data_IF_744638566550
#
_entry.id   IF_744638566550
#
_cell.length_a   1.000
_cell.length_b   1.000
_cell.length_c   1.000
_cell.angle_alpha   90.00
_cell.angle_beta   90.00
_cell.angle_gamma   90.00
#
_symmetry.space_group_name_H-M   'P 1'
#
loop_
_entity.id
_entity.type
_entity.pdbx_description
1 polymer ?
#
# COMPACT_ATOMS: atom_id res chain seq x y z
N UNK A 1 -21.51 -19.10 -1.18
CA UNK A 1 -21.23 -20.40 -2.32
C UNK A 1 -19.48 -20.58 -2.15
N UNK A 2 -18.73 -21.28 -1.71
CA UNK A 2 -17.73 -22.15 -2.01
C UNK A 2 -17.35 -22.37 -3.27
N UNK A 3 -16.12 -21.60 -3.88
CA UNK A 3 -15.77 -22.29 -5.09
C UNK A 3 -14.23 -22.78 -4.42
N UNK A 4 -14.07 -24.32 -4.71
CA UNK A 4 -12.56 -25.05 -5.02
C UNK A 4 -12.41 -24.83 -6.32
N UNK A 5 -10.63 -24.75 -6.53
CA UNK A 5 -9.97 -24.71 -8.09
C UNK A 5 -10.50 -25.81 -9.11
N UNK A 6 -10.25 -25.50 -10.31
CA UNK A 6 -10.73 -26.28 -11.19
C UNK A 6 -9.59 -26.86 -11.75
N UNK A 7 -9.44 -28.22 -11.94
CA UNK A 7 -8.53 -29.42 -12.17
C UNK A 7 -7.82 -28.92 -14.01
N UNK A 8 -6.75 -28.46 -14.16
CA UNK A 8 -6.48 -28.61 -15.39
C UNK A 8 -6.01 -29.77 -16.02
N UNK A 9 -6.66 -29.94 -17.48
CA UNK A 9 -6.99 -30.87 -18.58
C UNK A 9 -6.42 -32.59 -18.97
N UNK A 10 -6.52 -33.34 -19.02
CA UNK A 10 -6.34 -35.09 -19.54
C UNK A 10 -6.14 -34.51 -21.01
N UNK A 11 -4.14 -35.52 -20.93
CA UNK A 11 -3.81 -35.46 -22.17
C UNK A 11 -2.26 -35.71 -21.73
N UNK A 12 -1.44 -36.58 -21.97
CA UNK A 12 -1.45 -38.20 -22.76
C UNK A 12 -1.21 -38.87 -22.61
N UNK A 13 -2.08 -40.19 -22.26
CA UNK A 13 -1.48 -41.64 -22.29
C UNK A 13 -0.97 -42.11 -23.25
N UNK A 14 0.05 -41.91 -22.88
CA UNK A 14 0.94 -42.76 -24.18
C UNK A 14 1.47 -44.03 -23.55
N UNK A 15 0.46 -45.24 -24.31
CA UNK A 15 1.01 -46.49 -23.80
C UNK A 15 2.47 -46.78 -23.49
N UNK A 16 2.69 -48.20 -23.19
CA UNK A 16 3.75 -48.98 -23.29
C UNK A 16 2.75 -50.44 -22.24
N UNK A 17 2.17 -51.45 -22.89
CA UNK A 17 2.24 -52.68 -21.81
C UNK A 17 3.05 -53.16 -21.70
N UNK A 18 2.84 -54.24 -21.14
CA UNK A 18 3.78 -55.06 -20.37
C UNK A 18 3.37 -55.91 -19.18
N UNK A 19 2.57 -56.69 -19.04
CA UNK A 19 2.22 -58.07 -18.36
C UNK A 19 3.92 -58.43 -17.51
N UNK A 20 3.98 -59.02 -16.16
CA UNK A 20 4.96 -59.45 -16.07
C UNK A 20 6.62 -59.43 -15.81
N UNK A 21 7.15 -59.48 -14.36
CA UNK A 21 8.44 -59.52 -14.13
C UNK A 21 8.73 -58.61 -12.62
N UNK A 22 8.64 -58.82 -11.22
CA UNK A 22 8.57 -58.08 -9.99
C UNK A 22 10.53 -57.80 -9.96
N UNK A 23 9.95 -56.59 -9.08
CA UNK A 23 11.36 -56.37 -8.36
C UNK A 23 12.35 -54.93 -9.19
N UNK A 24 11.83 -54.50 -10.27
CA UNK A 24 13.02 -53.54 -10.70
C UNK A 24 12.32 -52.05 -11.55
N UNK A 25 10.36 -52.07 -11.79
CA UNK A 25 10.30 -51.04 -12.10
C UNK A 25 10.19 -49.83 -11.05
N UNK A 26 10.02 -50.30 -9.80
CA UNK A 26 10.21 -49.31 -9.09
C UNK A 26 11.34 -48.43 -8.82
N UNK A 27 13.12 -49.55 -8.81
CA UNK A 27 14.23 -48.47 -9.17
C UNK A 27 14.24 -47.30 -9.72
N UNK A 28 13.51 -47.53 -11.18
CA UNK A 28 13.58 -46.73 -12.20
C UNK A 28 12.71 -45.33 -12.15
N UNK A 29 11.45 -45.94 -11.86
CA UNK A 29 10.98 -44.65 -11.00
C UNK A 29 11.56 -43.79 -9.63
N UNK A 30 12.04 -44.42 -8.66
CA UNK A 30 12.60 -43.52 -7.97
C UNK A 30 14.34 -42.58 -8.54
N UNK A 31 14.43 -43.39 -9.57
CA UNK A 31 15.99 -42.74 -10.24
C UNK A 31 15.60 -41.80 -11.22
N UNK A 32 14.24 -41.40 -11.89
CA UNK A 32 13.36 -40.81 -12.56
C UNK A 32 13.31 -39.32 -11.64
N UNK A 33 12.49 -39.70 -10.37
CA UNK A 33 12.45 -38.72 -9.69
C UNK A 33 13.60 -37.87 -8.68
N UNK A 34 14.94 -38.67 -8.50
CA UNK A 34 15.81 -38.05 -8.41
C UNK A 34 16.46 -37.50 -9.05
N UNK A 35 16.70 -37.51 -10.11
CA UNK A 35 17.61 -36.94 -11.61
C UNK A 35 16.69 -35.58 -11.58
N UNK A 36 15.13 -35.77 -12.20
CA UNK A 36 14.09 -34.51 -11.93
C UNK A 36 14.33 -33.70 -10.51
N UNK A 37 14.47 -34.27 -9.22
CA UNK A 37 14.67 -33.43 -8.27
C UNK A 37 15.81 -32.77 -8.51
N UNK A 38 16.96 -32.88 -8.63
CA UNK A 38 18.18 -32.71 -9.44
C UNK A 38 18.31 -31.92 -10.05
N UNK A 39 17.61 -31.67 -11.48
CA UNK A 39 17.18 -30.67 -12.01
C UNK A 39 16.85 -29.48 -11.39
N UNK A 40 15.70 -29.82 -10.59
CA UNK A 40 14.58 -28.52 -10.31
C UNK A 40 15.55 -27.89 -9.24
N UNK A 41 16.58 -28.53 -8.37
CA UNK A 41 17.01 -27.55 -7.46
C UNK A 41 18.46 -27.84 -8.40
N UNK A 42 18.99 -27.51 -9.76
CA UNK A 42 20.19 -27.08 -10.01
C UNK A 42 19.79 -26.08 -10.77
N UNK A 43 18.76 -26.43 -11.42
CA UNK A 43 17.78 -25.05 -12.13
C UNK A 43 17.12 -23.67 -10.46
N UNK A 44 16.78 -23.97 -9.66
CA UNK A 44 17.00 -23.26 -8.51
C UNK A 44 18.39 -22.67 -8.09
N UNK A 45 19.08 -22.95 -8.12
CA UNK A 45 20.80 -22.88 -7.74
C UNK A 45 21.13 -22.06 -8.53
N UNK A 46 21.06 -22.19 -10.12
CA UNK A 46 21.26 -21.13 -11.20
C UNK A 46 20.60 -20.30 -11.34
N UNK A 47 19.50 -20.11 -10.67
CA UNK A 47 18.62 -19.25 -10.83
C UNK A 47 18.33 -17.83 -10.00
N UNK A 48 19.25 -18.53 -8.53
CA UNK A 48 19.18 -17.64 -7.27
C UNK A 48 18.18 -18.16 -6.52
N UNK A 49 17.32 -19.21 -6.38
CA UNK A 49 16.47 -19.80 -5.85
C UNK A 49 16.77 -20.05 -4.32
N UNK A 50 17.82 -20.17 -3.76
CA UNK A 50 18.47 -21.10 -2.74
C UNK A 50 19.46 -20.08 -2.12
N UNK A 51 20.58 -18.90 -2.32
CA UNK A 51 21.68 -18.27 -1.90
C UNK A 51 20.65 -16.89 -2.58
N UNK A 52 20.95 -15.59 -2.15
CA UNK A 52 20.73 -15.32 -0.57
C UNK A 52 21.76 -13.87 -0.74
N UNK A 53 22.30 -13.70 -2.23
CA UNK A 53 21.96 -12.35 -2.59
C UNK A 53 20.71 -11.71 -2.84
N UNK A 54 19.94 -11.44 -1.53
CA UNK A 54 19.05 -10.53 -1.94
C UNK A 54 19.74 -8.99 -2.52
N UNK A 55 19.17 -8.75 -3.74
CA UNK A 55 20.07 -6.94 -4.09
C UNK A 55 19.67 -6.02 -2.83
N UNK A 56 20.77 -5.56 -2.42
CA UNK A 56 20.58 -5.08 -1.12
C UNK A 56 19.78 -3.44 -0.98
N UNK A 57 18.96 -3.44 -0.38
CA UNK A 57 17.44 -2.97 -0.51
C UNK A 57 17.96 -1.63 -1.00
N UNK A 58 16.79 -0.95 -1.91
CA UNK A 58 17.31 0.14 -2.06
C UNK A 58 16.18 0.90 -1.54
N UNK A 59 16.85 1.69 0.12
CA UNK A 59 15.48 1.89 0.52
C UNK A 59 15.68 3.95 0.40
N UNK A 60 16.60 4.31 -1.03
CA UNK A 60 16.34 5.33 -1.30
C UNK A 60 16.62 6.77 -0.46
N UNK A 61 17.69 6.15 0.80
CA UNK A 61 17.57 7.25 1.88
C UNK A 61 16.86 7.50 2.58
N UNK A 62 16.08 6.30 2.85
CA UNK A 62 14.88 6.68 4.05
C UNK A 62 15.37 5.84 4.91
N UNK A 63 14.87 5.78 6.22
CA UNK A 63 15.42 5.17 7.18
C UNK A 63 14.29 5.24 8.40
N UNK A 64 14.01 4.40 9.06
CA UNK A 64 12.78 3.70 10.13
C UNK A 64 13.27 5.08 11.07
N UNK A 65 11.61 5.20 11.44
CA UNK A 65 11.50 6.49 12.68
C UNK A 65 10.52 5.79 13.63
N UNK A 66 10.46 6.03 14.86
CA UNK A 66 9.58 5.69 15.71
C UNK A 66 8.54 6.47 15.78
N UNK A 67 8.39 7.54 15.29
CA UNK A 67 7.31 8.88 14.75
C UNK A 67 7.59 9.05 13.19
N UNK A 68 6.56 9.19 13.00
CA UNK A 68 6.54 9.66 11.64
C UNK A 68 5.87 10.99 11.40
N UNK A 69 5.28 11.22 12.50
CA UNK A 69 4.34 12.57 12.45
C UNK A 69 5.45 13.69 12.91
N UNK A 70 6.51 13.30 13.50
CA UNK A 70 7.77 14.22 13.64
C UNK A 70 7.97 14.72 11.97
N UNK A 71 8.48 13.70 10.66
CA UNK A 71 8.52 14.80 9.48
C UNK A 71 7.76 14.64 9.22
N UNK A 72 6.34 14.04 9.20
CA UNK A 72 5.02 14.68 8.58
C UNK A 72 4.59 16.12 9.14
N UNK A 73 4.50 16.31 7.40
CA UNK A 73 4.63 18.06 6.77
C UNK A 73 2.87 17.83 7.11
N UNK A 74 2.79 19.71 7.48
CA UNK A 74 1.16 19.36 8.18
C UNK A 74 0.59 20.78 7.36
N UNK A 75 1.90 21.59 6.63
CA UNK A 75 1.88 23.20 6.07
C UNK A 75 0.60 23.07 5.50
N UNK A 76 0.53 22.63 4.46
CA UNK A 76 -0.32 22.39 3.43
C UNK A 76 -1.67 22.31 4.19
N UNK A 77 -2.06 21.35 4.49
CA UNK A 77 -3.43 21.66 5.22
C UNK A 77 -3.78 22.99 6.17
N UNK A 78 -2.73 23.18 7.05
CA UNK A 78 -2.64 24.85 7.68
C UNK A 78 -3.22 25.99 6.84
N UNK A 79 -2.40 25.97 5.19
CA UNK A 79 -2.61 27.36 4.93
C UNK A 79 -4.25 26.71 4.05
N UNK A 80 -4.46 26.00 4.22
CA UNK A 80 -5.74 25.38 3.65
C UNK A 80 -6.82 25.20 4.59
N UNK A 81 -6.49 25.84 5.66
CA UNK A 81 -7.78 26.82 6.55
C UNK A 81 -7.94 25.23 7.67
N UNK A 82 -7.27 24.36 7.93
CA UNK A 82 -7.13 23.57 8.74
C UNK A 82 -6.26 23.97 10.39
N UNK A 83 -6.88 23.33 11.48
CA UNK A 83 -5.77 22.98 12.46
C UNK A 83 -6.04 22.20 12.87
N UNK A 84 -4.65 20.99 13.59
CA UNK A 84 -4.87 20.08 14.11
C UNK A 84 -5.51 20.11 15.75
N UNK A 85 -6.33 19.09 15.60
CA UNK A 85 -7.47 19.55 17.27
C UNK A 85 -6.20 19.31 18.21
N UNK A 86 -6.70 19.12 19.44
CA UNK A 86 -5.94 19.15 20.57
C UNK A 86 -6.71 17.77 21.10
N UNK A 87 -6.10 17.15 21.50
CA UNK A 87 -6.45 15.58 22.09
C UNK A 87 -7.14 15.81 23.11
N UNK A 88 -8.10 14.89 23.13
CA UNK A 88 -9.44 14.78 24.35
C UNK A 88 -9.12 13.69 24.87
N UNK A 89 -8.91 13.73 26.32
CA UNK A 89 -8.69 13.59 27.37
C UNK A 89 -7.67 12.10 27.30
N UNK A 90 -7.70 10.86 27.07
CA UNK A 90 -6.59 9.95 27.55
C UNK A 90 -6.13 9.78 25.73
N UNK A 91 -6.43 10.41 24.30
CA UNK A 91 -6.02 10.20 23.40
C UNK A 91 -5.17 11.39 22.59
N UNK A 92 -3.91 10.63 22.62
CA UNK A 92 -2.97 11.92 21.69
C UNK A 92 -3.54 12.49 20.58
N UNK A 93 -3.10 13.57 19.95
CA UNK A 93 -3.25 14.07 18.74
C UNK A 93 -1.87 14.76 18.54
N UNK A 94 -1.03 14.23 17.92
CA UNK A 94 -0.82 13.22 16.93
C UNK A 94 -0.88 11.95 17.72
N UNK A 95 -1.41 10.32 16.84
CA UNK A 95 -1.08 9.62 16.94
C UNK A 95 0.04 8.80 16.24
N UNK A 96 1.20 8.25 16.80
CA UNK A 96 2.01 7.78 15.68
C UNK A 96 2.02 5.45 16.32
N UNK A 97 2.51 5.38 15.38
CA UNK A 97 3.07 3.75 15.69
C UNK A 97 4.45 3.41 15.00
N UNK A 98 4.62 1.79 15.24
CA UNK A 98 5.79 1.74 14.20
C UNK A 98 6.32 0.45 14.58
N UNK A 99 6.51 -0.50 13.99
CA UNK A 99 6.99 -1.46 14.09
C UNK A 99 8.88 -1.68 13.58
N UNK A 100 9.91 -2.35 14.11
CA UNK A 100 10.69 -2.32 13.30
C UNK A 100 11.01 -4.17 13.02
N UNK A 101 11.09 -4.46 12.06
CA UNK A 101 11.02 -6.23 12.01
C UNK A 101 12.51 -6.38 10.08
N UNK A 102 12.65 -7.21 10.83
CA UNK A 102 13.66 -7.30 9.56
C UNK A 102 14.06 -7.74 8.16
N UNK A 103 12.72 -7.62 8.06
CA UNK A 103 12.05 -8.17 6.28
C UNK A 103 11.52 -6.52 5.85
N UNK A 104 10.60 -5.93 7.30
CA UNK A 104 10.01 -4.54 6.45
C UNK A 104 9.69 -4.08 7.67
N UNK A 105 10.32 -2.65 7.76
CA UNK A 105 9.74 -1.50 9.15
C UNK A 105 8.27 -0.95 8.44
N UNK A 106 7.70 -0.65 9.34
CA UNK A 106 6.48 0.10 9.38
C UNK A 106 6.25 1.33 10.26
N UNK A 107 6.00 2.16 9.78
CA UNK A 107 5.21 3.65 10.30
C UNK A 107 3.99 4.42 10.12
N UNK A 108 3.51 4.64 11.27
CA UNK A 108 2.75 5.56 10.89
C UNK A 108 1.97 6.57 11.64
N UNK A 109 1.36 7.88 10.84
CA UNK A 109 1.18 8.91 11.66
C UNK A 109 -0.61 9.26 11.35
N UNK A 110 -1.35 9.37 12.42
CA UNK A 110 -2.37 9.95 12.05
C UNK A 110 -2.48 11.33 12.84
N UNK A 111 -3.50 12.34 12.39
CA UNK A 111 -3.41 13.62 12.57
C UNK A 111 -4.75 14.15 12.58
N UNK A 112 -5.88 14.09 13.53
CA UNK A 112 -6.92 14.73 13.86
C UNK A 112 -7.42 16.09 13.57
N UNK A 113 -7.83 16.73 12.33
CA UNK A 113 -7.75 18.21 12.08
C UNK A 113 -9.45 18.87 11.84
N UNK A 114 -9.42 20.16 12.60
CA UNK A 114 -10.83 20.69 12.36
C UNK A 114 -10.85 21.79 11.29
N UNK A 115 -11.44 21.93 10.74
CA UNK A 115 -11.62 23.28 10.04
C UNK A 115 -11.22 24.80 10.73
N UNK A 116 -10.89 25.88 10.85
CA UNK A 116 -10.39 27.03 11.13
C UNK A 116 -11.26 28.10 11.62
N UNK A 117 -12.54 27.69 10.35
CA UNK A 117 -14.05 28.54 10.36
C UNK A 117 -15.11 27.53 11.39
N UNK A 118 -14.79 26.01 12.00
CA UNK A 118 -15.52 25.25 11.91
C UNK A 118 -15.81 26.15 13.40
N UNK A 119 -17.90 26.26 13.49
CA UNK A 119 -18.12 26.44 15.23
C UNK A 119 -18.20 25.26 15.44
N UNK A 120 -18.80 25.10 16.83
CA UNK A 120 -18.62 23.95 18.41
C UNK A 120 -19.75 23.47 17.86
N UNK A 121 -20.76 23.90 17.32
CA UNK A 121 -22.30 23.02 16.55
C UNK A 121 -21.72 22.36 15.45
N UNK A 122 -20.55 22.80 14.76
CA UNK A 122 -20.70 22.08 13.58
C UNK A 122 -20.36 20.90 13.79
N UNK A 123 -20.53 20.09 12.94
CA UNK A 123 -20.35 18.27 13.10
C UNK A 123 -19.34 18.02 11.45
N UNK A 124 -17.77 18.04 12.16
CA UNK A 124 -16.93 18.09 11.07
C UNK A 124 -15.70 16.46 11.52
N UNK A 125 -15.60 15.88 10.61
CA UNK A 125 -14.40 14.94 11.23
C UNK A 125 -13.15 15.04 9.60
N UNK A 126 -12.34 15.14 10.18
CA UNK A 126 -11.43 15.77 8.89
C UNK A 126 -9.72 14.92 9.65
N UNK A 127 -9.39 13.83 8.51
CA UNK A 127 -8.04 13.09 9.88
C UNK A 127 -7.53 13.16 8.17
N UNK A 128 -5.78 13.06 8.60
CA UNK A 128 -4.59 12.78 7.92
C UNK A 128 -4.29 11.12 8.01
N UNK A 129 -4.16 10.27 7.30
CA UNK A 129 -3.67 9.13 8.02
C UNK A 129 -2.21 8.60 7.08
N UNK A 130 -1.29 8.57 7.76
CA UNK A 130 0.06 8.37 6.61
C UNK A 130 0.21 7.47 7.30
N UNK A 131 0.77 6.33 6.14
CA UNK A 131 1.88 5.33 6.50
C UNK A 131 2.75 5.20 5.84
N UNK A 132 4.48 4.54 6.26
CA UNK A 132 5.36 4.50 5.57
C UNK A 132 5.98 3.35 5.36
N UNK A 133 6.59 2.36 4.76
CA UNK A 133 6.90 1.18 5.38
C UNK A 133 8.29 1.39 4.31
N UNK A 134 9.24 0.39 5.05
CA UNK A 134 10.45 0.20 4.20
C UNK A 134 10.77 -1.47 4.09
N UNK A 135 10.76 -1.76 2.74
CA UNK A 135 11.05 -2.75 2.70
C UNK A 135 12.27 -3.39 2.70
N UNK A 136 12.42 -4.18 3.46
CA UNK A 136 14.46 -4.78 3.26
C UNK A 136 14.83 -6.09 2.99
N UNK A 137 13.87 -6.48 2.44
CA UNK A 137 14.05 -8.07 1.81
C UNK A 137 13.03 -8.61 0.20
N UNK A 138 12.11 -7.53 0.32
CA UNK A 138 11.15 -7.86 -0.76
C UNK A 138 11.11 -6.58 -1.52
N UNK A 139 11.15 -6.43 -3.09
CA UNK A 139 10.97 -4.89 -4.12
C UNK A 139 9.07 -4.88 -3.99
N UNK A 140 8.88 -3.57 -3.89
CA UNK A 140 7.36 -3.26 -3.70
C UNK A 140 6.86 -3.64 -5.02
N UNK A 141 7.94 -2.53 -6.00
CA UNK A 141 7.83 -2.60 -7.48
C UNK A 141 6.64 -3.35 -8.33
N UNK A 142 6.80 -5.05 -7.73
CA UNK A 142 5.80 -5.26 -8.89
C UNK A 142 4.35 -5.54 -8.86
N UNK A 143 3.65 -5.18 -7.53
CA UNK A 143 2.36 -4.99 -6.74
C UNK A 143 2.06 -3.85 -6.40
N UNK A 144 3.16 -2.34 -6.14
CA UNK A 144 2.47 -1.28 -6.10
C UNK A 144 1.22 -0.48 -6.75
N UNK A 145 1.42 -0.44 -8.22
CA UNK A 145 0.34 0.13 -9.30
C UNK A 145 -0.72 -0.91 -8.97
N UNK A 146 -0.85 -2.29 -8.92
CA UNK A 146 -1.83 -3.30 -8.61
C UNK A 146 -2.59 -2.89 -7.64
N UNK A 147 -1.52 -2.47 -6.29
CA UNK A 147 -2.76 -2.52 -5.39
C UNK A 147 -3.84 -1.50 -5.07
N UNK A 148 -2.67 0.01 -6.00
CA UNK A 148 -3.74 1.14 -5.94
C UNK A 148 -4.84 1.09 -7.26
N UNK A 149 -4.62 0.35 -8.33
CA UNK A 149 -5.59 0.00 -9.54
C UNK A 149 -6.61 -1.00 -9.11
N UNK A 150 -6.60 -1.94 -7.98
CA UNK A 150 -7.53 -2.68 -7.64
C UNK A 150 -8.99 -2.16 -6.96
N UNK A 151 -8.94 0.00 -6.51
CA UNK A 151 -9.59 0.61 -6.34
C UNK A 151 -10.93 0.87 -7.65
N UNK A 152 -10.28 0.91 -8.59
CA UNK A 152 -11.00 0.70 -10.08
C UNK A 152 -11.72 -0.42 -9.92
N UNK A 153 -11.57 -1.14 -9.32
CA UNK A 153 -12.86 -2.18 -9.43
C UNK A 153 -13.83 -1.78 -8.48
N UNK A 154 -13.37 -1.97 -6.86
CA UNK A 154 -14.20 -1.00 -6.22
C UNK A 154 -15.47 -0.38 -6.01
N UNK A 155 -16.25 -0.86 -6.58
CA UNK A 155 -17.77 -0.06 -6.88
C UNK A 155 -18.72 -0.24 -6.01
N UNK A 156 -19.37 0.64 -4.92
CA UNK A 156 -20.98 0.37 -4.49
C UNK A 156 -21.74 1.36 -5.62
N UNK A 157 -23.21 1.02 -4.98
CA UNK A 157 -24.29 1.89 -5.75
C UNK A 157 -23.88 3.46 -5.29
N UNK A 158 -23.01 3.46 -4.36
CA UNK A 158 -23.36 5.15 -3.76
C UNK A 158 -21.65 5.16 -4.45
N UNK A 159 -21.14 4.81 -4.03
CA UNK A 159 -19.52 5.62 -4.90
C UNK A 159 -18.78 4.64 -5.71
N UNK A 160 -17.76 5.03 -6.33
CA UNK A 160 -16.65 4.26 -7.27
C UNK A 160 -15.27 5.44 -6.44
N UNK A 161 -14.29 4.72 -7.40
CA UNK A 161 -13.08 5.61 -7.21
C UNK A 161 -11.86 5.16 -8.66
N UNK A 162 -11.67 6.64 -8.99
CA UNK A 162 -10.62 7.04 -9.49
C UNK A 162 -9.63 6.62 -9.27
N UNK A 163 -8.54 5.89 -10.53
CA UNK A 163 -6.96 6.34 -10.22
C UNK A 163 -5.64 6.92 -11.27
N UNK A 164 -5.18 7.90 -10.77
CA UNK A 164 -4.60 8.17 -11.64
C UNK A 164 -3.08 8.40 -11.13
N UNK A 165 -1.98 8.13 -12.26
CA UNK A 165 -0.66 8.65 -11.73
C UNK A 165 -0.46 9.76 -11.29
N UNK A 166 0.53 10.17 -10.99
CA UNK A 166 1.25 11.28 -10.40
C UNK A 166 2.39 11.56 -10.83
N UNK A 167 2.70 12.57 -11.10
CA UNK A 167 4.29 13.11 -11.59
C UNK A 167 5.09 13.41 -10.32
N UNK A 168 6.47 13.66 -10.35
CA UNK A 168 7.42 14.29 -9.60
C UNK A 168 7.18 14.01 -8.10
N UNK A 169 7.06 12.71 -7.82
CA UNK A 169 6.89 12.24 -6.29
C UNK A 169 7.29 10.57 -6.51
N UNK A 170 8.13 10.52 -5.69
CA UNK A 170 9.65 9.01 -6.12
C UNK A 170 9.85 8.76 -7.04
N UNK A 171 9.64 7.26 -6.94
CA UNK A 171 9.63 6.74 -8.30
C UNK A 171 8.28 6.39 -9.74
N UNK A 172 7.45 6.44 -8.42
CA UNK A 172 5.84 6.40 -9.23
C UNK A 172 4.91 6.92 -8.26
N UNK A 173 4.42 7.21 -8.53
CA UNK A 173 2.74 7.69 -6.92
C UNK A 173 1.45 7.56 -7.77
N UNK A 174 0.56 7.26 -7.33
CA UNK A 174 -0.98 7.52 -8.05
C UNK A 174 -1.72 7.89 -6.79
N UNK A 175 -2.71 8.81 -7.13
CA UNK A 175 -3.72 8.77 -6.39
C UNK A 175 -4.68 8.16 -6.79
N UNK A 176 -5.77 7.86 -5.38
CA UNK A 176 -6.98 7.59 -5.78
C UNK A 176 -7.86 8.49 -5.21
N UNK A 177 -8.78 8.47 -5.85
CA UNK A 177 -9.79 9.61 -5.48
C UNK A 177 -11.57 8.58 -5.30
N UNK A 178 -12.16 9.05 -4.26
CA UNK A 178 -13.66 8.41 -4.01
C UNK A 178 -14.77 9.78 -4.99
N UNK A 179 -15.08 9.18 -5.73
CA UNK A 179 -15.99 10.10 -6.37
C UNK A 179 -17.53 9.63 -5.90
N UNK A 180 -18.24 10.37 -5.64
CA UNK A 180 -19.96 10.16 -4.78
C UNK A 180 -20.81 10.46 -6.12
N UNK A 181 -22.18 9.49 -6.02
CA UNK A 181 -23.02 9.46 -7.32
C UNK A 181 -24.10 10.99 -6.60
N UNK A 182 -23.85 10.81 -5.19
CA UNK A 182 -24.73 12.39 -4.54
C UNK A 182 -23.78 13.72 -4.16
N UNK A 183 -24.79 14.15 -4.10
CA UNK A 183 -23.59 15.65 -3.61
C UNK A 183 -22.75 15.29 -2.17
N UNK A 184 -21.50 15.15 -2.54
CA UNK A 184 -20.44 14.93 -1.59
C UNK A 184 -20.23 15.61 -0.54
N UNK A 185 -20.56 15.24 0.76
CA UNK A 185 -20.44 15.84 1.90
C UNK A 185 -18.66 16.04 2.50
N UNK A 186 -18.20 16.02 1.60
CA UNK A 186 -16.72 15.48 1.72
C UNK A 186 -15.90 15.22 1.07
N UNK A 187 -14.06 14.87 0.82
CA UNK A 187 -13.25 14.56 0.08
C UNK A 187 -13.08 13.30 0.82
N UNK A 188 -12.25 11.91 0.01
CA UNK A 188 -11.88 10.95 0.39
C UNK A 188 -10.57 10.66 -0.75
N UNK A 189 -9.51 11.34 -0.06
CA UNK A 189 -8.08 10.73 -1.12
C UNK A 189 -7.39 9.92 -0.85
N UNK A 190 -6.66 9.47 -1.57
CA UNK A 190 -5.38 8.46 -1.05
C UNK A 190 -3.97 8.69 -2.36
N UNK A 191 -3.22 9.64 -1.37
CA UNK A 191 -1.80 9.73 -2.29
C UNK A 191 -0.48 8.58 -1.43
N UNK A 192 -0.56 8.10 -2.35
CA UNK A 192 0.40 6.66 -2.40
C UNK A 192 1.82 6.91 -3.60
N UNK A 193 3.16 7.15 -2.97
CA UNK A 193 4.52 7.22 -3.57
C UNK A 193 5.14 6.06 -3.65
N UNK A 194 6.02 5.56 -4.55
CA UNK A 194 7.49 4.46 -4.44
C UNK A 194 8.27 4.95 -4.24
N UNK A 195 9.24 4.99 -4.07
CA UNK A 195 10.34 5.63 -4.30
C UNK A 195 11.96 4.31 -3.67
N UNK A 196 12.59 3.66 -4.65
CA UNK A 196 13.10 2.88 -4.39
C UNK A 196 12.01 1.52 -3.74
N UNK A 197 12.76 0.88 -2.66
CA UNK A 197 11.83 0.07 -1.60
C UNK A 197 11.04 0.82 -0.90
N UNK A 198 10.80 1.66 -0.38
CA UNK A 198 10.52 2.35 0.23
C UNK A 198 8.76 2.77 -0.40
N UNK A 199 6.97 2.86 0.34
CA UNK A 199 6.58 2.80 -0.34
C UNK A 199 5.81 4.28 0.93
N UNK A 200 5.21 4.76 0.66
CA UNK A 200 4.15 5.80 1.14
C UNK A 200 3.36 6.08 0.80
N UNK A 201 2.06 6.07 2.00
CA UNK A 201 0.27 6.74 1.47
C UNK A 201 0.16 7.56 2.61
N UNK A 202 -0.33 8.48 2.28
CA UNK A 202 -1.43 9.55 2.87
C UNK A 202 -2.95 9.64 2.40
N UNK A 203 -4.05 9.58 3.15
CA UNK A 203 -5.15 9.11 3.41
C UNK A 203 -5.47 10.46 3.59
N UNK A 204 -6.23 11.41 2.64
CA UNK A 204 -6.97 12.19 3.61
C UNK A 204 -8.72 12.16 3.32
N UNK A 205 -9.12 12.13 4.63
CA UNK A 205 -10.40 11.72 4.45
C UNK A 205 -11.43 12.78 5.52
N UNK A 206 -12.33 13.70 4.65
CA UNK A 206 -12.76 14.71 5.66
C UNK A 206 -14.30 14.59 4.97
N UNK A 207 -15.48 15.08 6.58
CA UNK A 207 -16.80 14.96 6.69
C UNK A 207 -16.88 16.43 6.83
N UNK A 208 -17.57 16.96 6.70
CA UNK A 208 -18.42 17.88 6.62
C UNK A 208 -20.12 18.07 6.83
N UNK A 209 -21.08 18.40 7.78
CA UNK A 209 -21.95 18.47 7.41
C UNK A 209 -22.53 19.76 6.48
N UNK A 210 -23.77 19.10 5.68
CA UNK A 210 -24.34 20.05 4.90
C UNK A 210 -24.61 21.49 5.41
N UNK A 211 -24.94 21.50 6.68
CA UNK A 211 -25.25 22.61 7.87
C UNK A 211 -23.52 23.25 8.45
N UNK A 212 -22.82 22.89 8.24
CA UNK A 212 -21.62 23.41 8.82
C UNK A 212 -21.49 24.82 7.97
N UNK A 213 -20.68 25.77 8.80
CA UNK A 213 -20.23 26.68 8.23
C UNK A 213 -18.95 26.98 7.27
N UNK A 214 -18.30 25.60 7.56
CA UNK A 214 -17.23 25.30 6.59
C UNK A 214 -17.49 24.61 5.71
N UNK A 215 -16.52 24.98 4.32
CA UNK A 215 -16.95 23.66 3.24
C UNK A 215 -16.14 23.06 3.32
N UNK A 216 -16.20 21.93 2.74
CA UNK A 216 -15.31 20.52 2.29
C UNK A 216 -14.49 20.68 1.23
N UNK A 217 -13.24 20.32 1.22
CA UNK A 217 -12.78 20.07 0.26
C UNK A 217 -13.37 19.07 -1.36
N UNK A 218 -12.65 20.05 -2.14
CA UNK A 218 -12.87 18.82 -3.45
C UNK A 218 -11.67 18.05 -3.30
N UNK A 219 -11.96 16.78 -4.20
CA UNK A 219 -10.61 15.86 -3.75
C UNK A 219 -9.65 16.21 -4.74
N UNK A 220 -9.45 17.05 -6.11
CA UNK A 220 -8.57 18.11 -6.16
C UNK A 220 -8.15 18.82 -5.35
N UNK A 221 -8.68 19.68 -4.68
CA UNK A 221 -7.93 20.27 -3.55
C UNK A 221 -7.40 19.52 -2.61
N UNK A 222 -8.23 18.13 -2.46
CA UNK A 222 -7.29 17.07 -1.05
C UNK A 222 -6.12 16.66 -2.05
N UNK A 223 -6.30 16.57 -3.36
CA UNK A 223 -4.65 16.35 -3.88
C UNK A 223 -3.53 16.79 -3.56
N UNK A 224 -3.63 18.08 -4.10
CA UNK A 224 -2.50 18.99 -3.98
C UNK A 224 -2.26 19.09 -2.57
N UNK A 225 -3.02 19.28 -1.70
CA UNK A 225 -2.51 18.94 -0.50
C UNK A 225 -1.65 18.13 0.10
N UNK A 226 -2.05 16.82 -0.84
CA UNK A 226 -1.26 16.16 -0.37
C UNK A 226 0.16 15.69 -1.01
N UNK A 227 -0.13 15.99 -2.08
CA UNK A 227 0.86 15.88 -2.66
C UNK A 227 2.21 17.03 -1.97
N UNK A 228 1.90 18.30 -1.96
CA UNK A 228 2.26 19.35 -1.17
C UNK A 228 3.23 18.39 0.68
N UNK A 229 2.07 17.81 1.03
CA UNK A 229 2.68 17.91 2.53
C UNK A 229 3.37 16.44 2.13
N UNK A 230 3.04 15.27 1.00
CA UNK A 230 4.16 14.14 0.89
C UNK A 230 5.49 14.30 0.33
N UNK A 231 5.39 15.56 -0.45
CA UNK A 231 7.29 16.12 -0.98
C UNK A 231 8.13 16.39 -0.32
N UNK A 232 7.40 17.65 0.59
CA UNK A 232 8.10 17.89 1.86
C UNK A 232 8.46 16.84 3.24
N UNK A 233 7.52 15.92 3.28
CA UNK A 233 7.49 14.37 3.85
C UNK A 233 8.73 14.06 3.77
N UNK A 234 8.69 12.95 2.35
CA UNK A 234 9.62 12.34 1.96
C UNK A 234 10.98 13.20 2.34
N UNK A 235 11.05 14.16 2.02
CA UNK A 235 12.61 15.17 2.01
C UNK A 235 12.57 15.10 3.44
N UNK A 236 12.14 15.20 4.44
CA UNK A 236 12.75 15.36 5.52
C UNK A 236 12.60 13.92 6.64
N UNK A 237 12.56 12.47 5.42
CA UNK A 237 12.62 11.24 5.65
C UNK A 237 14.19 10.68 5.00
N UNK A 238 14.42 11.49 4.00
CA UNK A 238 15.93 11.32 3.90
C UNK A 238 16.81 11.74 4.77
N UNK A 239 17.45 10.86 4.81
CA UNK A 239 18.76 11.33 5.70
C UNK A 239 20.21 10.53 5.09
#
# INVERSE_FOLDING_TARGET
>A
MGMAPGAPPTGFGGGSGGSGGGGKGWLWGLGGAVVASAVWAGVLFATGGFDGDAAEADLAGYRYTTNLCTPTDTQSFKDSGYQQKDGTGSTSNPQHSSSENPALDSMTCNIDFEPNAASSSDYSSVWLYTTASLHKKTDPAPEFEAQYRAYEDQKTSSYSYQVSPVSGLGDEAYVVKQEGRTSSTGAYVILAVRDGWMTYQSTWSEYVSSSASATAKTPEEATDMLKKSAKATLEKMKR
#
